data_IF_281995382088
#
_entry.id   IF_281995382088
#
_cell.length_a   1.000
_cell.length_b   1.000
_cell.length_c   1.000
_cell.angle_alpha   90.00
_cell.angle_beta   90.00
_cell.angle_gamma   90.00
#
_symmetry.space_group_name_H-M   'P 1'
#
loop_
_entity.id
_entity.type
_entity.pdbx_description
1 polymer ?
#
# COMPACT_ATOMS: atom_id res chain seq x y z
N UNK A 1 35.01 -46.73 -60.86
CA UNK A 1 35.17 -45.09 -60.88
C UNK A 1 35.80 -44.19 -59.38
N UNK A 2 35.71 -44.82 -58.44
CA UNK A 2 36.33 -44.46 -56.98
C UNK A 2 37.66 -44.26 -56.92
N UNK A 3 38.68 -44.34 -57.70
CA UNK A 3 39.64 -44.22 -57.88
C UNK A 3 40.14 -42.51 -57.91
N UNK A 4 39.51 -42.36 -59.23
CA UNK A 4 39.63 -40.85 -59.59
C UNK A 4 39.12 -39.57 -58.55
N UNK A 5 38.53 -39.42 -57.97
CA UNK A 5 37.50 -38.75 -57.06
C UNK A 5 38.47 -38.71 -55.67
N UNK A 6 39.34 -39.14 -55.16
CA UNK A 6 40.45 -39.62 -54.16
C UNK A 6 41.31 -38.63 -54.89
N UNK A 7 41.43 -38.09 -56.06
CA UNK A 7 42.70 -37.21 -56.36
C UNK A 7 42.76 -35.97 -56.45
N UNK A 8 40.91 -35.49 -56.70
CA UNK A 8 40.60 -34.17 -56.41
C UNK A 8 40.52 -33.65 -55.32
N UNK A 9 41.15 -32.79 -54.98
CA UNK A 9 41.25 -31.74 -53.61
C UNK A 9 40.02 -31.44 -53.32
N UNK A 10 39.18 -31.52 -51.84
CA UNK A 10 38.05 -30.48 -51.96
C UNK A 10 38.33 -29.28 -51.34
N UNK A 11 38.21 -28.39 -52.78
CA UNK A 11 38.27 -26.75 -51.84
C UNK A 11 37.16 -26.17 -51.54
N UNK A 12 36.93 -26.17 -49.34
CA UNK A 12 35.83 -25.47 -48.90
C UNK A 12 35.76 -23.96 -49.66
N UNK A 13 34.42 -23.60 -49.97
CA UNK A 13 34.09 -22.42 -50.41
C UNK A 13 34.24 -21.11 -49.03
N UNK A 14 34.74 -20.05 -49.88
CA UNK A 14 34.81 -18.91 -48.93
C UNK A 14 33.41 -18.53 -48.01
N UNK A 15 32.24 -19.32 -48.89
CA UNK A 15 31.15 -19.22 -48.22
C UNK A 15 30.67 -19.94 -46.83
N UNK A 16 31.33 -20.98 -47.03
CA UNK A 16 31.15 -21.67 -46.27
C UNK A 16 32.63 -21.65 -44.96
N UNK A 17 33.74 -21.09 -45.12
CA UNK A 17 34.68 -20.46 -44.37
C UNK A 17 34.30 -19.89 -42.81
N UNK A 18 33.35 -19.48 -43.11
CA UNK A 18 32.54 -18.27 -41.94
C UNK A 18 32.68 -18.81 -40.78
N UNK A 19 32.60 -19.96 -40.24
CA UNK A 19 33.10 -20.65 -38.78
C UNK A 19 34.52 -20.78 -38.69
N UNK A 20 35.02 -20.31 -38.06
CA UNK A 20 36.50 -19.99 -37.32
C UNK A 20 35.97 -20.97 -35.91
N UNK A 21 36.70 -22.01 -35.43
CA UNK A 21 36.69 -22.70 -34.33
C UNK A 21 36.93 -21.69 -32.91
N UNK A 22 35.53 -21.98 -32.27
CA UNK A 22 35.72 -20.88 -30.93
C UNK A 22 36.49 -21.60 -30.17
N UNK A 23 37.40 -21.06 -30.37
CA UNK A 23 38.67 -21.14 -28.88
C UNK A 23 38.23 -20.26 -27.58
N UNK A 24 38.00 -21.52 -26.54
CA UNK A 24 37.75 -20.91 -25.11
C UNK A 24 38.28 -19.88 -24.66
N UNK A 25 38.52 -18.36 -23.86
CA UNK A 25 39.64 -18.11 -23.50
C UNK A 25 40.18 -18.69 -22.22
N UNK A 26 41.74 -18.42 -21.74
CA UNK A 26 42.31 -18.92 -20.72
C UNK A 26 42.01 -18.67 -19.20
N UNK A 27 40.88 -18.19 -19.44
CA UNK A 27 40.02 -18.22 -17.81
C UNK A 27 38.50 -18.30 -18.00
N UNK A 28 38.38 -19.18 -19.18
CA UNK A 28 37.19 -19.97 -19.00
C UNK A 28 37.41 -21.23 -17.87
N UNK A 29 35.88 -20.73 -17.06
CA UNK A 29 35.15 -21.67 -16.22
C UNK A 29 34.33 -22.08 -16.46
N UNK A 30 34.05 -23.37 -16.73
CA UNK A 30 32.82 -24.27 -16.93
C UNK A 30 32.42 -24.20 -15.62
N UNK A 31 30.97 -23.60 -15.48
CA UNK A 31 30.16 -23.47 -14.40
C UNK A 31 29.59 -25.38 -14.56
N UNK A 32 29.70 -25.90 -12.75
CA UNK A 32 29.54 -27.14 -12.96
C UNK A 32 27.20 -27.17 -12.75
N UNK A 33 26.87 -28.43 -13.27
CA UNK A 33 25.59 -28.12 -13.65
C UNK A 33 24.86 -28.46 -12.25
N UNK A 34 24.05 -26.71 -11.54
CA UNK A 34 23.63 -26.81 -10.74
C UNK A 34 22.88 -28.25 -9.93
N UNK A 35 22.77 -28.43 -9.00
CA UNK A 35 22.26 -29.48 -8.20
C UNK A 35 20.60 -29.60 -8.90
N UNK A 36 19.87 -30.24 -9.49
CA UNK A 36 18.64 -30.70 -9.45
C UNK A 36 17.82 -30.03 -8.36
N UNK A 37 17.18 -29.43 -8.33
CA UNK A 37 16.54 -28.93 -7.10
C UNK A 37 15.24 -29.82 -6.63
N UNK A 38 15.29 -31.02 -5.57
CA UNK A 38 14.33 -30.98 -5.32
C UNK A 38 12.87 -29.94 -4.58
N UNK A 39 11.91 -30.52 -5.78
CA UNK A 39 10.64 -29.75 -5.91
C UNK A 39 9.51 -30.43 -5.23
N UNK A 40 9.70 -31.83 -4.70
CA UNK A 40 8.53 -32.19 -3.75
C UNK A 40 8.25 -31.77 -2.55
N UNK A 41 8.96 -31.09 -1.69
CA UNK A 41 8.09 -30.26 -1.04
C UNK A 41 7.53 -29.00 -1.07
N UNK A 42 7.83 -28.47 -2.04
CA UNK A 42 6.64 -27.18 -2.74
C UNK A 42 5.50 -27.12 -2.41
N UNK A 43 4.79 -27.91 -2.66
CA UNK A 43 3.32 -28.12 -2.20
C UNK A 43 2.66 -28.28 -1.00
N UNK A 44 3.51 -28.63 -0.21
CA UNK A 44 3.61 -28.32 0.94
C UNK A 44 3.70 -27.01 1.73
N UNK A 45 4.87 -26.52 1.39
CA UNK A 45 5.18 -24.95 1.90
C UNK A 45 4.27 -24.32 1.11
N UNK A 46 3.32 -23.87 0.27
CA UNK A 46 2.38 -23.29 -0.64
C UNK A 46 1.45 -23.73 0.40
N UNK A 47 1.07 -24.68 0.56
CA UNK A 47 -0.41 -24.76 1.06
C UNK A 47 -0.05 -24.45 2.93
N UNK A 48 0.75 -24.59 3.38
CA UNK A 48 1.14 -24.37 4.75
C UNK A 48 0.88 -22.53 4.78
N UNK A 49 1.89 -21.79 4.17
CA UNK A 49 1.69 -20.57 3.56
C UNK A 49 0.17 -20.04 3.73
N UNK A 50 -0.52 -20.36 2.71
CA UNK A 50 -1.80 -20.22 2.35
C UNK A 50 -2.45 -19.99 3.97
N UNK A 51 -2.71 -21.51 4.43
CA UNK A 51 -3.39 -21.93 5.83
C UNK A 51 -2.76 -21.04 7.07
N UNK A 52 -2.01 -20.41 6.99
CA UNK A 52 -1.19 -19.18 7.76
C UNK A 52 -1.91 -17.75 7.63
N UNK A 53 -1.41 -17.63 6.21
CA UNK A 53 -2.32 -16.09 5.30
C UNK A 53 -4.03 -15.88 5.71
N UNK A 54 -4.57 -17.11 5.89
CA UNK A 54 -5.88 -17.12 5.89
C UNK A 54 -6.35 -17.32 7.31
N UNK A 55 -5.47 -17.58 8.46
CA UNK A 55 -5.70 -17.61 9.74
C UNK A 55 -5.21 -16.42 10.14
N UNK A 56 -4.12 -15.59 9.65
CA UNK A 56 -3.59 -14.14 9.99
C UNK A 56 -4.97 -13.23 9.61
N UNK A 57 -6.02 -13.57 8.69
CA UNK A 57 -6.99 -12.63 8.49
C UNK A 57 -8.35 -12.72 9.55
N UNK A 58 -8.29 -13.78 9.46
CA UNK A 58 -9.16 -14.36 10.69
C UNK A 58 -9.18 -13.77 11.84
N UNK A 59 -7.75 -13.80 12.18
CA UNK A 59 -7.49 -12.95 13.67
C UNK A 59 -7.62 -11.15 13.60
N UNK A 60 -6.97 -10.78 11.98
CA UNK A 60 -7.01 -9.57 12.15
C UNK A 60 -8.44 -8.84 12.12
N UNK A 61 -9.74 -9.67 11.12
CA UNK A 61 -11.13 -9.40 11.39
C UNK A 61 -12.00 -9.77 12.95
N UNK A 62 -10.94 -10.52 13.42
CA UNK A 62 -12.05 -10.64 15.02
C UNK A 62 -11.43 -9.90 15.35
N UNK A 63 -10.12 -8.88 15.75
CA UNK A 63 -9.38 -7.92 16.25
C UNK A 63 -10.56 -6.78 16.14
N UNK A 64 -10.73 -6.61 14.59
CA UNK A 64 -11.31 -5.39 14.60
C UNK A 64 -12.33 -5.68 14.85
N UNK A 65 -13.59 -6.80 14.73
CA UNK A 65 -14.85 -6.66 15.47
C UNK A 65 -15.00 -6.78 16.80
N UNK A 66 -14.07 -7.45 17.78
CA UNK A 66 -13.64 -7.01 19.09
C UNK A 66 -13.48 -5.65 19.63
N UNK A 67 -12.79 -4.71 18.84
CA UNK A 67 -12.48 -3.41 18.76
C UNK A 67 -13.82 -2.60 18.39
N UNK A 68 -14.84 -2.68 17.75
CA UNK A 68 -15.78 -2.41 17.42
C UNK A 68 -17.38 -2.66 18.55
N UNK A 69 -17.22 -3.79 18.40
CA UNK A 69 -18.22 -4.15 20.04
C UNK A 69 -17.73 -3.40 21.08
N UNK A 70 -16.16 -3.34 21.51
CA UNK A 70 -15.99 -2.57 22.81
C UNK A 70 -16.18 -0.83 22.42
N UNK A 71 -16.04 -0.62 21.45
CA UNK A 71 -16.56 0.95 21.22
C UNK A 71 -17.87 1.09 21.26
N UNK A 72 -18.78 0.00 20.49
CA UNK A 72 -20.26 0.29 20.98
C UNK A 72 -20.52 0.11 22.66
N UNK A 73 -20.38 -1.08 22.79
CA UNK A 73 -20.63 -1.33 24.66
C UNK A 73 -20.10 0.15 25.38
N UNK A 74 -18.86 0.68 25.33
CA UNK A 74 -18.93 1.73 25.91
C UNK A 74 -19.52 3.13 25.41
N UNK A 75 -19.89 3.03 24.42
CA UNK A 75 -21.03 3.90 23.82
C UNK A 75 -22.32 4.40 24.34
N UNK A 76 -22.53 2.39 24.38
CA UNK A 76 -23.59 2.56 24.87
C UNK A 76 -23.81 2.70 26.86
N UNK A 77 -22.98 2.26 27.11
CA UNK A 77 -22.99 2.70 28.78
C UNK A 77 -23.15 3.83 29.11
N UNK A 78 -22.09 5.26 28.16
CA UNK A 78 -22.30 6.19 28.79
C UNK A 78 -23.35 7.07 28.36
N UNK A 79 -24.36 6.19 26.72
CA UNK A 79 -25.62 6.63 27.07
C UNK A 79 -26.46 6.24 28.29
N UNK A 80 -26.65 5.18 28.56
CA UNK A 80 -27.15 4.67 29.66
C UNK A 80 -26.99 5.42 31.04
N UNK A 81 -25.72 5.90 31.63
CA UNK A 81 -25.53 6.84 32.58
C UNK A 81 -25.72 8.20 32.09
N UNK A 82 -25.63 8.62 30.97
CA UNK A 82 -26.16 10.09 30.58
C UNK A 82 -27.89 9.59 31.03
N UNK A 83 -28.56 8.32 30.19
CA UNK A 83 -29.64 8.40 30.88
C UNK A 83 -30.60 8.47 32.02
N UNK A 84 -29.97 7.65 32.94
CA UNK A 84 -29.67 7.60 34.44
C UNK A 84 -29.59 9.05 34.96
N UNK A 85 -28.42 9.75 34.57
CA UNK A 85 -28.59 10.76 35.71
C UNK A 85 -29.56 12.13 35.02
N UNK A 86 -30.19 11.94 33.79
CA UNK A 86 -30.87 12.95 33.66
C UNK A 86 -31.87 12.12 32.90
N UNK A 87 -32.82 11.52 32.93
CA UNK A 87 -34.28 11.08 32.48
C UNK A 87 -34.90 12.38 31.40
N UNK A 88 -35.20 11.97 30.46
CA UNK A 88 -35.60 12.40 29.42
C UNK A 88 -34.96 13.91 29.09
N UNK A 89 -34.12 14.63 29.54
CA UNK A 89 -33.10 15.75 29.55
C UNK A 89 -32.30 15.74 28.28
N UNK A 90 -31.10 14.37 27.78
CA UNK A 90 -30.58 14.22 27.37
C UNK A 90 -30.95 13.05 25.58
N UNK A 91 -32.52 13.07 25.67
CA UNK A 91 -32.63 12.10 24.89
C UNK A 91 -33.88 12.91 24.04
N UNK A 92 -33.93 13.97 24.67
CA UNK A 92 -35.07 14.98 23.59
C UNK A 92 -34.22 16.19 22.62
N UNK A 93 -35.11 16.07 21.22
CA UNK A 93 -34.36 18.03 20.80
C UNK A 93 -35.27 19.08 21.39
N UNK A 94 -36.51 18.63 22.32
CA UNK A 94 -36.66 20.17 22.90
C UNK A 94 -35.85 20.58 24.42
N UNK A 95 -34.72 21.39 24.05
CA UNK A 95 -33.97 22.06 25.05
C UNK A 95 -34.78 23.59 24.88
N UNK A 96 -35.12 23.19 26.72
CA UNK A 96 -35.75 24.69 27.06
C UNK A 96 -34.70 26.19 26.69
N UNK A 97 -33.43 25.90 26.50
CA UNK A 97 -32.53 26.54 26.23
C UNK A 97 -31.94 26.45 25.13
N UNK A 98 -32.23 27.19 23.90
CA UNK A 98 -30.54 27.46 23.24
C UNK A 98 -29.88 28.52 23.09
N UNK A 99 -28.93 28.30 22.82
CA UNK A 99 -27.90 29.70 23.07
C UNK A 99 -28.39 30.14 21.96
N UNK A 100 -28.66 31.61 22.20
CA UNK A 100 -28.58 32.97 21.44
C UNK A 100 -27.36 33.71 21.43
N UNK A 101 -26.56 33.18 19.93
CA UNK A 101 -25.39 34.29 19.80
C UNK A 101 -26.06 35.73 20.22
N UNK A 102 -24.97 36.33 21.19
CA UNK A 102 -25.10 37.44 21.39
C UNK A 102 -25.17 38.44 20.08
N UNK A 103 -26.37 39.09 20.24
CA UNK A 103 -25.98 40.02 18.83
C UNK A 103 -24.89 41.36 19.17
N UNK A 104 -24.04 41.13 18.42
CA UNK A 104 -23.13 42.13 18.21
C UNK A 104 -23.86 43.71 18.83
N UNK A 105 -22.98 44.63 19.53
CA UNK A 105 -23.53 45.68 19.80
C UNK A 105 -23.98 46.63 18.60
N UNK A 106 -25.21 47.55 18.76
CA UNK A 106 -25.42 48.61 17.61
C UNK A 106 -24.17 49.33 17.69
N UNK A 107 -23.50 49.21 16.38
CA UNK A 107 -22.80 50.69 15.97
C UNK A 107 -23.52 51.88 16.31
N UNK A 108 -23.20 52.42 17.38
CA UNK A 108 -23.59 54.06 17.47
C UNK A 108 -22.91 54.92 16.11
N UNK A 109 -23.34 55.59 15.49
CA UNK A 109 -23.11 56.68 14.40
C UNK A 109 -22.65 58.11 14.84
N UNK A 110 -21.97 58.54 15.17
CA UNK A 110 -21.27 59.91 15.79
C UNK A 110 -20.23 60.17 15.30
N UNK A 111 -19.64 60.26 14.15
CA UNK A 111 -18.64 61.55 13.89
C UNK A 111 -17.90 61.46 12.48
N UNK A 112 -18.40 62.02 11.39
CA UNK A 112 -17.92 62.93 10.44
C UNK A 112 -16.91 63.95 11.12
N UNK A 113 -15.37 63.72 10.38
CA UNK A 113 -14.79 64.85 10.83
C UNK A 113 -13.27 64.79 11.90
N UNK A 114 -12.38 64.40 10.94
CA UNK A 114 -11.06 64.99 10.96
C UNK A 114 -10.13 64.30 10.54
N UNK A 115 -9.26 64.55 9.67
CA UNK A 115 -8.13 64.15 8.48
C UNK A 115 -7.00 64.24 9.50
N UNK A 116 -6.60 63.05 9.94
CA UNK A 116 -4.55 63.01 9.48
C UNK A 116 -4.13 61.81 8.02
N UNK A 117 -4.26 62.44 7.22
CA UNK A 117 -3.29 62.58 6.66
C UNK A 117 -1.95 61.55 6.43
N UNK A 118 -1.82 60.50 5.18
CA UNK A 118 -0.91 60.14 4.77
C UNK A 118 0.47 59.88 5.20
N UNK A 119 1.39 58.98 5.63
CA UNK A 119 2.47 59.24 5.54
C UNK A 119 3.30 57.58 5.68
N UNK A 120 3.31 57.31 4.48
CA UNK A 120 5.26 56.64 4.08
C UNK A 120 5.30 55.39 5.01
N UNK A 121 5.18 54.35 4.52
CA UNK A 121 6.70 53.68 3.65
C UNK A 121 6.04 52.35 3.43
N UNK A 122 6.66 52.05 2.00
CA UNK A 122 6.90 50.66 1.78
C UNK A 122 8.01 49.62 2.32
#
# INVERSE_FOLDING_TARGET
MEDVLSKVSIVVSPALAQFAPVTLPYGYKQVESVPEVDTSSLPLIICDSDNYLAGLAAKHESRIAAMDKWKRDKKQRDIEEKKRLAPGYFDGTNRLLVPTAKQPPPETPENDALSIENLHLS
#
